data_IF_855020082832
#
_entry.id   IF_855020082832
#
_cell.length_a   1.000
_cell.length_b   1.000
_cell.length_c   1.000
_cell.angle_alpha   90.00
_cell.angle_beta   90.00
_cell.angle_gamma   90.00
#
_symmetry.space_group_name_H-M   'P 1'
#
loop_
_entity.id
_entity.type
_entity.pdbx_description
1 polymer ?
#
# COMPACT_ATOMS: atom_id res chain seq x y z
N UNK A 1 -12.95 7.66 41.93
CA UNK A 1 -13.98 6.83 42.14
C UNK A 1 -15.82 6.76 42.16
N UNK A 2 -16.18 6.56 40.96
CA UNK A 2 -17.89 7.02 40.79
C UNK A 2 -18.16 6.99 42.18
N UNK A 3 -18.57 6.02 43.19
CA UNK A 3 -18.83 5.57 44.32
C UNK A 3 -19.03 7.32 45.07
N UNK A 4 -18.20 8.24 45.15
CA UNK A 4 -18.26 9.25 45.69
C UNK A 4 -19.03 10.49 44.64
N UNK A 5 -18.47 10.21 43.93
CA UNK A 5 -19.47 10.95 42.35
C UNK A 5 -21.19 10.92 42.73
N UNK A 6 -21.91 9.17 42.57
CA UNK A 6 -22.99 9.01 42.94
C UNK A 6 -23.76 9.40 43.92
N UNK A 7 -22.89 9.32 45.40
CA UNK A 7 -23.49 9.79 46.57
C UNK A 7 -23.59 11.74 46.65
N UNK A 8 -22.14 12.15 46.47
CA UNK A 8 -22.04 13.34 46.29
C UNK A 8 -23.26 14.13 45.48
N UNK A 9 -24.09 13.65 44.20
CA UNK A 9 -25.40 13.95 43.27
C UNK A 9 -26.17 13.68 43.77
N UNK A 10 -26.72 12.88 45.30
CA UNK A 10 -27.66 12.57 45.99
C UNK A 10 -28.10 13.44 46.76
N UNK A 11 -29.46 13.51 47.27
CA UNK A 11 -29.98 14.88 48.53
C UNK A 11 -29.32 14.16 49.81
N UNK A 12 -28.66 15.34 49.99
CA UNK A 12 -27.97 15.00 51.69
C UNK A 12 -28.68 14.26 52.69
N UNK A 13 -29.64 14.34 52.78
CA UNK A 13 -30.27 13.25 54.08
C UNK A 13 -30.12 11.82 53.49
N UNK A 14 -29.92 11.49 52.43
CA UNK A 14 -29.82 10.02 52.09
C UNK A 14 -28.28 9.65 51.90
N UNK A 15 -27.29 10.89 51.89
CA UNK A 15 -25.52 10.54 51.74
C UNK A 15 -25.45 9.18 52.80
N UNK A 16 -25.89 9.53 53.88
CA UNK A 16 -25.58 9.00 55.32
C UNK A 16 -25.81 7.74 55.70
N UNK A 17 -26.99 7.39 54.57
CA UNK A 17 -27.56 5.80 54.90
C UNK A 17 -26.87 4.81 54.36
N UNK A 18 -27.10 3.83 55.50
CA UNK A 18 -25.77 2.79 55.11
C UNK A 18 -26.44 1.99 53.82
N UNK A 19 -27.88 1.69 53.20
CA UNK A 19 -28.35 1.04 52.71
C UNK A 19 -27.41 1.50 50.93
N UNK A 20 -27.72 2.79 50.89
CA UNK A 20 -27.64 3.74 50.01
C UNK A 20 -26.29 4.05 49.70
N UNK A 21 -25.47 3.75 50.47
CA UNK A 21 -23.76 3.78 50.17
C UNK A 21 -23.27 2.49 49.67
N UNK A 22 -24.13 1.11 50.21
CA UNK A 22 -23.37 -0.18 49.95
C UNK A 22 -23.99 -0.40 48.25
N UNK A 23 -25.19 0.16 48.06
CA UNK A 23 -25.43 0.33 46.49
C UNK A 23 -25.23 1.03 45.55
N UNK A 24 -24.63 2.64 46.14
CA UNK A 24 -23.31 3.39 45.31
C UNK A 24 -22.55 2.81 45.47
N UNK A 25 -21.96 1.95 46.05
CA UNK A 25 -20.35 1.35 46.11
C UNK A 25 -20.12 0.24 45.15
N UNK A 26 -21.56 -0.65 45.19
CA UNK A 26 -21.34 -1.63 44.16
C UNK A 26 -21.44 -0.96 42.73
N UNK A 27 -21.84 -0.25 42.38
CA UNK A 27 -22.62 0.52 41.09
C UNK A 27 -21.63 1.45 40.74
N UNK A 28 -20.65 1.85 41.57
CA UNK A 28 -19.51 2.87 41.73
C UNK A 28 -18.16 1.81 41.18
N UNK A 29 -18.20 0.75 41.59
CA UNK A 29 -17.34 -0.25 41.41
C UNK A 29 -17.41 -1.04 39.73
N UNK A 30 -18.51 -1.01 39.24
CA UNK A 30 -18.72 -1.62 38.58
C UNK A 30 -18.93 -0.53 37.38
N UNK A 31 -18.73 0.97 37.68
CA UNK A 31 -18.99 2.01 36.70
C UNK A 31 -16.80 2.38 36.20
N UNK A 32 -16.29 2.13 37.85
CA UNK A 32 -14.65 2.20 37.31
C UNK A 32 -14.37 0.88 36.83
N UNK A 33 -15.22 -0.26 36.76
CA UNK A 33 -14.38 -1.76 36.13
C UNK A 33 -14.90 -1.33 34.13
N UNK A 34 -16.01 -0.61 34.37
CA UNK A 34 -16.00 -0.15 32.62
C UNK A 34 -14.93 0.75 32.16
N UNK A 35 -14.93 1.27 32.70
CA UNK A 35 -14.03 2.84 32.19
C UNK A 35 -12.72 2.21 31.81
N UNK A 36 -12.13 1.26 32.55
CA UNK A 36 -10.86 0.77 32.84
C UNK A 36 -11.01 -0.36 31.89
N UNK A 37 -12.21 -1.11 31.31
CA UNK A 37 -12.23 -1.29 29.97
C UNK A 37 -12.05 -0.71 28.62
N UNK A 38 -12.77 0.60 29.19
CA UNK A 38 -13.11 1.01 27.95
C UNK A 38 -11.72 1.84 27.10
N UNK A 39 -10.97 2.17 28.58
CA UNK A 39 -9.63 2.89 28.06
C UNK A 39 -8.34 1.46 27.73
N UNK A 40 -8.89 0.29 28.11
CA UNK A 40 -7.88 -0.96 27.26
C UNK A 40 -8.56 -1.00 25.90
N UNK A 41 -10.01 -0.64 25.99
CA UNK A 41 -10.18 -0.87 24.21
C UNK A 41 -10.00 -0.02 23.42
N UNK A 42 -9.85 1.34 24.32
CA UNK A 42 -9.32 2.59 23.19
C UNK A 42 -7.32 2.14 22.70
N UNK A 43 -6.82 1.62 23.80
CA UNK A 43 -5.76 1.24 24.05
C UNK A 43 -5.33 0.02 22.79
N UNK A 44 -6.19 -0.55 22.17
CA UNK A 44 -6.26 -1.88 21.07
C UNK A 44 -6.69 -0.96 19.94
N UNK A 45 -7.65 0.41 19.78
CA UNK A 45 -7.58 0.92 18.06
C UNK A 45 -6.34 1.67 17.54
N UNK A 46 -4.92 1.71 18.31
CA UNK A 46 -3.84 2.24 17.78
C UNK A 46 -3.00 1.28 17.80
N UNK A 47 -2.21 1.01 16.60
CA UNK A 47 -1.29 -0.43 16.48
C UNK A 47 0.03 -0.41 16.93
N UNK A 48 0.16 0.83 17.74
CA UNK A 48 1.33 1.30 18.84
C UNK A 48 1.24 0.38 19.87
N UNK A 49 -0.14 0.39 20.45
CA UNK A 49 -0.55 0.15 21.70
C UNK A 49 -0.84 -0.92 21.60
N UNK A 50 -1.41 -1.73 20.36
CA UNK A 50 -2.68 -2.97 20.57
C UNK A 50 -1.94 -3.87 21.06
N UNK A 51 -2.58 -4.87 21.99
CA UNK A 51 -1.99 -6.12 22.11
C UNK A 51 -2.91 -7.49 21.82
N UNK A 52 -4.02 -7.84 22.61
CA UNK A 52 -4.51 -8.21 22.12
C UNK A 52 -5.68 -8.21 20.23
N UNK A 53 -5.40 -7.21 20.39
CA UNK A 53 -6.40 -7.04 19.02
C UNK A 53 -5.04 -6.64 17.60
N UNK A 54 -4.01 -7.44 17.97
CA UNK A 54 -3.22 -7.34 16.94
C UNK A 54 -3.39 -8.30 15.79
N UNK A 55 -3.93 -9.81 16.20
CA UNK A 55 -4.10 -10.31 14.63
C UNK A 55 -5.37 -10.19 14.47
N UNK A 56 -6.55 -9.38 14.56
CA UNK A 56 -7.83 -8.55 13.64
C UNK A 56 -6.89 -7.89 12.51
N UNK A 57 -5.91 -6.96 13.15
CA UNK A 57 -5.41 -6.07 12.14
C UNK A 57 -4.26 -6.97 11.05
N UNK A 58 -3.68 -8.06 11.40
CA UNK A 58 -2.74 -9.04 11.08
C UNK A 58 -4.00 -9.52 9.65
N UNK A 59 -5.01 -10.01 10.54
CA UNK A 59 -6.25 -10.92 9.31
C UNK A 59 -6.87 -10.06 8.13
N UNK A 60 -6.92 -8.63 8.12
CA UNK A 60 -7.13 -7.40 7.52
C UNK A 60 -6.07 -7.29 6.25
N UNK A 61 -4.84 -7.28 6.77
CA UNK A 61 -3.66 -7.30 6.04
C UNK A 61 -3.28 -8.45 5.44
N UNK A 62 -3.58 -10.14 5.68
CA UNK A 62 -3.37 -10.96 5.25
C UNK A 62 -2.42 -11.50 5.73
N UNK A 63 -1.55 -11.09 6.84
CA UNK A 63 -0.66 -11.19 7.56
C UNK A 63 -0.70 -12.59 8.30
N UNK A 64 0.01 -13.76 8.27
CA UNK A 64 -0.21 -15.16 9.09
C UNK A 64 0.35 -14.20 10.48
N UNK A 65 -0.33 -14.81 11.72
CA UNK A 65 0.01 -14.40 12.72
C UNK A 65 1.00 -15.28 13.27
N UNK A 66 1.90 -14.31 13.78
CA UNK A 66 3.14 -15.61 14.51
C UNK A 66 3.41 -15.26 15.99
N UNK A 67 2.82 -16.22 16.93
CA UNK A 67 3.15 -16.22 18.04
C UNK A 67 4.84 -16.34 19.05
N UNK A 68 5.31 -16.27 18.32
CA UNK A 68 6.69 -16.55 18.85
C UNK A 68 7.56 -14.88 18.47
N UNK A 69 6.61 -14.08 17.66
CA UNK A 69 7.23 -12.51 17.61
C UNK A 69 6.85 -11.90 19.09
N UNK A 70 7.69 -11.22 19.32
CA UNK A 70 7.51 -9.79 20.19
C UNK A 70 5.85 -9.27 19.63
N UNK A 71 5.04 -8.51 20.43
CA UNK A 71 4.31 -7.64 20.31
C UNK A 71 4.82 -6.42 19.27
N UNK A 72 5.72 -6.14 19.62
CA UNK A 72 6.93 -4.88 18.86
C UNK A 72 6.89 -5.57 17.70
N UNK A 73 7.54 -6.38 17.16
CA UNK A 73 8.41 -7.00 15.73
C UNK A 73 6.74 -7.20 15.14
N UNK A 74 5.57 -7.01 15.47
CA UNK A 74 4.17 -7.56 15.09
C UNK A 74 4.04 -6.30 14.86
N UNK A 75 3.91 -5.44 15.60
CA UNK A 75 3.16 -4.03 15.62
C UNK A 75 3.92 -3.32 14.01
N UNK A 76 5.41 -3.45 14.34
CA UNK A 76 6.20 -2.74 13.21
C UNK A 76 5.58 -3.42 11.75
N UNK A 77 5.47 -4.94 11.85
CA UNK A 77 5.29 -5.70 10.41
C UNK A 77 3.72 -5.12 10.64
N UNK A 78 3.15 -4.63 10.74
CA UNK A 78 1.80 -4.17 10.57
C UNK A 78 1.68 -3.10 10.30
N UNK A 79 2.64 -2.33 10.92
CA UNK A 79 2.63 -0.56 10.38
C UNK A 79 3.06 -0.74 8.91
N UNK A 80 4.16 -1.26 8.74
CA UNK A 80 4.87 -1.53 7.35
C UNK A 80 3.85 -1.77 6.14
N UNK A 81 2.67 -2.98 6.59
CA UNK A 81 2.05 -3.28 5.74
C UNK A 81 0.87 -2.54 5.26
N UNK A 82 0.64 -1.53 6.48
CA UNK A 82 -0.50 -0.56 6.50
C UNK A 82 0.28 0.81 5.94
N UNK A 83 1.44 0.32 5.96
CA UNK A 83 1.25 1.90 4.78
C UNK A 83 1.91 1.70 3.12
N UNK A 84 1.91 0.42 3.13
CA UNK A 84 2.14 0.02 1.98
C UNK A 84 0.30 -0.75 1.18
N UNK A 85 -0.28 -0.72 1.78
CA UNK A 85 -1.89 -1.01 1.21
C UNK A 85 -2.20 0.33 1.09
N UNK A 86 -2.14 1.87 0.94
CA UNK A 86 -2.63 2.53 0.93
C UNK A 86 -2.91 3.24 -0.27
N UNK A 87 -1.56 2.91 -1.84
CA UNK A 87 -2.24 3.47 -2.68
C UNK A 87 -0.81 2.62 -3.65
N UNK A 88 -1.22 2.50 -4.70
CA UNK A 88 -0.43 2.13 -6.33
C UNK A 88 0.16 3.39 -6.32
N UNK A 89 1.32 3.50 -5.78
CA UNK A 89 1.56 5.01 -5.91
C UNK A 89 2.85 4.27 -7.24
N UNK A 90 3.03 5.76 -7.89
CA UNK A 90 4.30 5.45 -8.80
C UNK A 90 5.21 4.66 -8.72
N UNK A 91 5.93 4.73 -7.64
CA UNK A 91 6.81 3.62 -6.89
C UNK A 91 6.86 2.38 -6.91
N UNK A 92 5.67 1.93 -6.68
CA UNK A 92 5.42 0.62 -6.52
C UNK A 92 4.98 -0.64 -8.01
N UNK A 93 4.07 0.56 -8.65
CA UNK A 93 3.92 0.36 -10.04
C UNK A 93 5.65 0.45 -11.34
N UNK A 94 6.48 1.16 -10.87
CA UNK A 94 7.44 1.25 -11.85
C UNK A 94 8.38 0.55 -10.75
N UNK A 95 8.49 -0.39 -9.46
CA UNK A 95 8.92 -1.07 -8.88
C UNK A 95 8.86 -2.63 -9.91
N UNK A 96 7.55 -2.99 -9.82
CA UNK A 96 6.75 -3.91 -10.65
C UNK A 96 7.55 -3.75 -12.54
N UNK A 97 7.05 -2.64 -13.13
CA UNK A 97 7.28 -2.41 -14.10
C UNK A 97 8.62 -3.10 -14.43
N UNK A 98 10.13 -2.63 -13.70
CA UNK A 98 11.80 -2.73 -13.50
C UNK A 98 11.40 -4.04 -13.59
N UNK A 99 10.94 -4.91 -12.64
CA UNK A 99 11.03 -6.94 -12.63
C UNK A 99 10.62 -7.19 -13.98
N UNK A 100 10.21 -6.64 -15.15
CA UNK A 100 9.41 -7.32 -16.14
C UNK A 100 10.57 -6.62 -17.27
N UNK A 101 11.23 -5.52 -17.16
CA UNK A 101 11.86 -5.04 -18.43
C UNK A 101 13.40 -4.75 -18.30
N UNK A 102 13.89 -5.43 -16.69
CA UNK A 102 15.26 -5.53 -16.80
C UNK A 102 15.43 -3.91 -17.09
N UNK A 103 14.99 -2.64 -17.31
CA UNK A 103 15.84 -1.64 -17.25
C UNK A 103 14.47 -0.59 -17.31
N UNK A 104 15.40 0.34 -16.98
CA UNK A 104 15.22 1.85 -16.38
C UNK A 104 13.18 2.07 -17.02
N UNK A 105 12.18 2.49 -15.96
CA UNK A 105 10.70 2.49 -16.23
C UNK A 105 10.38 3.91 -15.55
N UNK A 106 10.08 4.99 -16.14
CA UNK A 106 9.41 5.84 -15.21
C UNK A 106 8.06 5.87 -15.15
N UNK A 107 7.41 6.10 -14.08
CA UNK A 107 5.91 5.71 -14.00
C UNK A 107 5.21 7.36 -13.46
N UNK A 108 4.24 8.01 -14.00
CA UNK A 108 3.62 9.19 -13.61
C UNK A 108 2.11 8.97 -13.36
N UNK A 109 2.00 9.76 -12.16
CA UNK A 109 0.40 10.28 -12.04
C UNK A 109 -0.22 11.43 -12.53
N UNK A 110 -0.59 11.01 -13.48
CA UNK A 110 -1.42 12.19 -14.04
C UNK A 110 -2.77 12.13 -14.97
N UNK A 111 -3.72 12.46 -14.31
CA UNK A 111 -5.20 11.67 -14.51
C UNK A 111 -5.42 10.63 -14.79
N UNK A 112 -4.54 9.47 -14.26
CA UNK A 112 -4.37 8.20 -14.81
C UNK A 112 -3.09 7.12 -14.17
N UNK A 113 -2.36 6.65 -14.70
CA UNK A 113 -0.98 5.63 -14.76
C UNK A 113 -0.56 5.81 -15.64
N UNK A 114 0.80 6.45 -15.92
CA UNK A 114 1.49 6.70 -17.43
C UNK A 114 2.62 5.93 -17.44
N UNK A 115 3.01 4.55 -18.29
CA UNK A 115 4.41 3.80 -17.81
C UNK A 115 5.05 4.17 -18.89
N UNK A 116 6.17 4.88 -18.98
CA UNK A 116 7.02 5.03 -20.14
C UNK A 116 8.22 4.14 -19.71
N UNK A 117 8.90 3.56 -21.06
CA UNK A 117 9.94 3.10 -21.29
C UNK A 117 11.29 3.51 -21.32
N UNK A 118 12.21 4.14 -20.69
CA UNK A 118 12.84 5.10 -20.89
C UNK A 118 14.18 4.76 -21.75
N UNK A 119 14.75 3.60 -21.31
CA UNK A 119 16.12 3.05 -21.78
C UNK A 119 15.56 1.39 -22.50
N UNK A 120 14.02 1.24 -23.30
CA UNK A 120 14.23 0.14 -24.19
C UNK A 120 13.31 0.49 -25.53
N UNK A 121 13.86 0.73 -26.96
CA UNK A 121 13.35 0.65 -27.98
C UNK A 121 12.34 -0.48 -28.29
N UNK A 122 11.33 0.17 -28.47
CA UNK A 122 10.12 -1.30 -29.45
C UNK A 122 9.45 -1.61 -28.13
N UNK A 123 8.53 -2.92 -28.05
CA UNK A 123 7.61 -3.31 -27.20
C UNK A 123 8.33 -4.08 -26.42
N UNK A 124 8.54 -4.45 -25.12
CA UNK A 124 9.06 -5.42 -24.61
C UNK A 124 8.30 -6.85 -24.68
N UNK A 125 9.27 -7.97 -25.09
CA UNK A 125 8.59 -9.43 -25.24
C UNK A 125 6.73 -10.24 -24.24
N UNK A 126 7.59 -9.28 -22.54
CA UNK A 126 6.44 -9.60 -21.62
C UNK A 126 5.38 -8.68 -21.22
N UNK A 127 5.28 -7.55 -22.18
CA UNK A 127 4.35 -6.17 -21.86
C UNK A 127 3.17 -7.48 -21.62
N UNK A 128 3.10 -8.26 -22.04
CA UNK A 128 0.96 -8.93 -21.63
C UNK A 128 1.09 -8.98 -20.24
N UNK A 129 1.97 -9.54 -20.01
CA UNK A 129 1.92 -10.13 -18.47
C UNK A 129 2.21 -8.47 -17.62
N UNK A 130 2.75 -8.35 -17.79
CA UNK A 130 2.85 -6.70 -17.41
C UNK A 130 1.90 -6.00 -17.36
N UNK A 131 1.34 -6.00 -18.43
CA UNK A 131 -0.26 -4.85 -18.79
C UNK A 131 -1.36 -5.79 -17.74
N UNK A 132 -1.28 -7.23 -17.28
CA UNK A 132 -2.14 -7.84 -16.82
C UNK A 132 -1.95 -7.14 -14.87
N UNK A 133 -0.57 -7.34 -14.41
CA UNK A 133 -0.15 -6.99 -13.55
C UNK A 133 -0.56 -5.49 -12.69
N UNK A 134 -0.11 -4.46 -13.76
CA UNK A 134 -0.36 -2.90 -13.40
C UNK A 134 -1.90 -2.68 -13.57
N UNK A 135 -2.64 -3.70 -14.30
CA UNK A 135 -3.91 -3.33 -14.44
C UNK A 135 -4.54 -3.93 -13.03
N UNK A 136 -4.35 -4.85 -12.18
CA UNK A 136 -4.61 -5.74 -11.06
C UNK A 136 -4.23 -4.77 -9.60
N UNK A 137 -2.97 -3.98 -10.11
CA UNK A 137 -3.37 -3.16 -8.76
C UNK A 137 -3.21 -1.76 -9.30
N UNK A 138 -3.82 -1.42 -10.29
CA UNK A 138 -4.38 0.22 -10.51
C UNK A 138 -5.89 0.03 -10.27
N UNK A 139 -6.59 1.01 -9.51
CA UNK A 139 -8.27 0.97 -9.16
C UNK A 139 -8.86 0.79 -10.83
N UNK A 140 -9.89 0.52 -10.85
CA UNK A 140 -10.83 0.02 -12.07
C UNK A 140 -10.86 1.40 -12.96
N UNK A 141 -11.18 2.39 -11.88
CA UNK A 141 -11.49 3.86 -12.99
C UNK A 141 -10.23 4.58 -13.45
N UNK A 142 -9.16 3.94 -13.06
CA UNK A 142 -8.10 5.02 -13.52
C UNK A 142 -7.42 4.15 -14.95
N UNK A 143 -7.73 5.23 -16.20
CA UNK A 143 -6.51 4.78 -17.25
C UNK A 143 -4.92 4.43 -17.02
N UNK A 144 -4.64 3.20 -17.93
CA UNK A 144 -3.38 3.05 -17.85
C UNK A 144 -2.91 3.00 -19.54
N UNK A 145 -1.86 4.27 -19.20
CA UNK A 145 -1.02 4.07 -20.87
C UNK A 145 0.31 3.78 -21.00
N UNK A 146 0.60 3.23 -21.85
CA UNK A 146 2.11 2.57 -21.94
C UNK A 146 2.68 3.49 -23.26
N UNK A 147 3.94 3.93 -23.07
CA UNK A 147 4.56 5.04 -23.68
C UNK A 147 5.94 4.03 -24.38
N UNK A 148 6.23 3.90 -25.58
CA UNK A 148 6.83 2.81 -25.87
C UNK A 148 8.24 4.13 -26.83
N UNK A 149 9.44 4.08 -26.51
CA UNK A 149 10.18 4.63 -27.44
C UNK A 149 10.70 4.02 -28.40
N UNK A 150 10.55 4.20 -30.01
CA UNK A 150 11.18 3.77 -31.14
C UNK A 150 11.94 4.50 -31.91
N UNK A 151 13.10 4.24 -32.86
CA UNK A 151 13.80 4.17 -33.51
C UNK A 151 13.35 5.06 -34.62
N UNK A 152 13.34 6.11 -34.93
CA UNK A 152 12.95 7.41 -36.21
C UNK A 152 14.07 7.19 -37.35
N UNK A 153 13.15 7.62 -38.08
CA UNK A 153 13.78 7.59 -39.67
C UNK A 153 15.56 8.91 -39.44
N UNK A 154 15.04 9.56 -38.46
CA UNK A 154 15.78 10.79 -38.76
C UNK A 154 17.23 10.43 -37.54
N UNK A 155 17.11 9.53 -36.95
CA UNK A 155 17.74 8.98 -36.01
C UNK A 155 18.90 7.93 -37.19
N UNK A 156 18.12 6.99 -37.51
CA UNK A 156 18.58 6.12 -38.76
C UNK A 156 19.23 6.94 -39.82
N UNK A 157 18.84 8.42 -40.16
CA UNK A 157 19.76 9.19 -41.42
C UNK A 157 21.45 9.49 -40.56
N UNK A 158 21.28 9.49 -39.24
CA UNK A 158 22.65 10.02 -38.36
C UNK A 158 24.06 8.95 -38.66
N UNK A 159 23.18 7.28 -39.07
CA UNK A 159 24.61 6.42 -38.90
C UNK A 159 25.10 6.33 -40.69
N UNK A 160 24.72 7.15 -41.51
CA UNK A 160 24.81 7.83 -43.30
C UNK A 160 25.05 6.71 -43.92
N UNK A 161 24.60 5.24 -43.32
CA UNK A 161 24.05 4.46 -44.04
C UNK A 161 23.16 4.91 -45.33
N UNK A 162 23.77 4.05 -46.60
CA UNK A 162 22.59 3.60 -47.63
C UNK A 162 21.87 2.59 -47.47
N UNK A 163 20.20 3.08 -48.32
CA UNK A 163 19.21 1.92 -48.41
C UNK A 163 20.01 0.30 -48.98
N UNK A 164 20.98 0.30 -49.66
CA UNK A 164 21.92 -0.76 -50.18
C UNK A 164 23.06 -1.21 -48.57
N UNK A 165 23.18 -0.75 -48.42
CA UNK A 165 24.33 -0.73 -47.12
C UNK A 165 22.63 -1.62 -45.99
N UNK A 166 22.13 -1.04 -45.77
CA UNK A 166 20.58 -1.41 -44.72
C UNK A 166 20.52 -2.59 -45.36
N UNK A 167 19.64 -2.72 -46.68
CA UNK A 167 19.41 -4.00 -47.27
C UNK A 167 20.52 -5.36 -46.88
N UNK A 168 21.37 -5.18 -47.32
CA UNK A 168 22.34 -6.41 -46.83
C UNK A 168 22.44 -6.55 -45.46
N UNK A 169 21.73 -5.45 -44.26
CA UNK A 169 21.58 -6.81 -42.89
C UNK A 169 20.75 -7.28 -42.50
N UNK A 170 19.74 -7.25 -43.64
CA UNK A 170 19.25 -8.61 -43.47
C UNK A 170 17.84 -8.31 -42.46
N UNK A 171 17.48 -7.04 -41.99
CA UNK A 171 17.24 -6.65 -40.82
C UNK A 171 15.72 -6.36 -41.25
N UNK A 172 14.28 -7.18 -41.02
CA UNK A 172 13.23 -6.64 -41.09
C UNK A 172 12.99 -5.24 -40.37
N UNK A 173 11.54 -4.46 -40.90
CA UNK A 173 11.10 -2.67 -40.47
C UNK A 173 10.74 -3.07 -39.21
N UNK A 174 10.10 -4.07 -38.89
CA UNK A 174 9.94 -3.98 -37.83
C UNK A 174 11.31 -4.43 -36.55
N UNK A 175 12.08 -5.27 -36.79
CA UNK A 175 13.54 -4.75 -35.77
C UNK A 175 14.67 -3.49 -36.36
N UNK A 176 14.65 -3.03 -37.32
CA UNK A 176 14.92 -1.76 -37.56
C UNK A 176 14.47 -0.82 -36.68
N UNK A 177 12.91 -0.75 -36.15
CA UNK A 177 12.09 0.41 -35.34
C UNK A 177 12.36 0.24 -34.23
N UNK A 178 12.14 -1.19 -33.69
CA UNK A 178 12.43 -1.78 -32.75
C UNK A 178 13.83 -1.49 -31.87
N UNK A 179 15.00 -1.53 -32.65
CA UNK A 179 16.47 -1.75 -32.25
C UNK A 179 17.84 -0.96 -33.12
N UNK A 180 16.58 -0.46 -33.82
CA UNK A 180 17.73 0.71 -34.51
C UNK A 180 18.88 -0.34 -35.49
N UNK A 181 19.49 0.24 -36.18
CA UNK A 181 20.78 -0.52 -37.28
C UNK A 181 22.18 -0.79 -36.48
N UNK A 182 22.16 -0.91 -35.49
CA UNK A 182 23.32 -1.37 -34.37
C UNK A 182 23.02 -2.40 -33.99
N UNK A 183 23.98 -3.45 -34.14
CA UNK A 183 24.39 -4.64 -33.39
C UNK A 183 24.12 -4.57 -32.00
#
# INVERSE_FOLDING_TARGET
MYKDTLTKNLHKLVRTDSLTNEINGSIGLTMDNFDERMDDFSAQLDIDTATWALPVYENELGIVTDVIKSLTERREQIVSMWRVTGKTGAAEIKLVANSYTHGDVDVYLDNGVTVEFTNMYGVPSNIDDLKKVVRAMTPAHLRVNYVFKYYTYAEMKTTGLTYEQIAQTGLTYEQITNRGLIT
#
